data_IF_216824207175
#
_entry.id   IF_216824207175
#
_cell.length_a   1.000
_cell.length_b   1.000
_cell.length_c   1.000
_cell.angle_alpha   90.00
_cell.angle_beta   90.00
_cell.angle_gamma   90.00
#
_symmetry.space_group_name_H-M   'P 1'
#
loop_
_entity.id
_entity.type
_entity.pdbx_description
1 polymer ?
#
# COMPACT_ATOMS: atom_id res chain seq x y z
N UNK A 1 6.16 -25.02 13.20
CA UNK A 1 4.74 -24.73 13.78
C UNK A 1 4.90 -22.82 13.47
N UNK A 2 4.98 -22.36 12.51
CA UNK A 2 5.12 -20.99 12.10
C UNK A 2 3.78 -20.57 11.43
N UNK A 3 3.55 -21.77 10.59
CA UNK A 3 2.68 -21.66 9.52
C UNK A 3 1.07 -21.86 9.81
N UNK A 4 0.70 -22.02 11.74
CA UNK A 4 -0.48 -21.52 12.06
C UNK A 4 -0.57 -20.55 12.07
N UNK A 5 -0.39 -19.71 12.25
CA UNK A 5 -0.56 -17.97 11.89
C UNK A 5 -0.47 -17.78 10.53
N UNK A 6 -0.90 -18.43 9.32
CA UNK A 6 -0.78 -17.93 7.95
C UNK A 6 -2.00 -18.24 7.03
N UNK A 7 -2.46 -18.06 6.96
CA UNK A 7 -4.37 -18.20 6.03
C UNK A 7 -4.16 -17.84 4.92
N UNK A 8 -4.18 -18.83 3.84
CA UNK A 8 -4.45 -18.46 2.19
C UNK A 8 -5.39 -18.79 2.08
N UNK A 9 -6.55 -17.18 1.24
CA UNK A 9 -7.68 -17.45 0.64
C UNK A 9 -7.55 -17.35 -0.48
N UNK A 10 -8.91 -17.77 -0.89
CA UNK A 10 -9.31 -17.63 -2.17
C UNK A 10 -9.50 -16.68 -3.11
N UNK A 11 -9.24 -16.43 -4.51
CA UNK A 11 -9.44 -15.49 -4.93
C UNK A 11 -10.43 -14.57 -5.04
N UNK A 12 -10.26 -13.65 -4.47
CA UNK A 12 -11.71 -12.55 -4.34
C UNK A 12 -12.53 -12.07 -5.42
N UNK A 13 -13.69 -11.56 -5.96
CA UNK A 13 -14.11 -10.58 -6.84
C UNK A 13 -13.23 -9.13 -6.52
N UNK A 14 -13.59 -8.12 -7.34
CA UNK A 14 -12.54 -7.17 -7.16
C UNK A 14 -13.48 -6.04 -6.28
N UNK A 15 -15.08 -6.13 -6.13
CA UNK A 15 -15.77 -5.86 -5.53
C UNK A 15 -15.49 -6.23 -3.78
N UNK A 16 -15.58 -7.27 -3.59
CA UNK A 16 -15.11 -7.44 -2.22
C UNK A 16 -13.91 -6.99 -1.17
N UNK A 17 -12.27 -6.78 -2.22
CA UNK A 17 -11.09 -5.96 -1.80
C UNK A 17 -11.35 -5.20 -1.10
N UNK A 18 -11.96 -4.35 -0.58
CA UNK A 18 -12.22 -2.73 0.46
C UNK A 18 -13.00 -3.76 1.42
N UNK A 19 -14.13 -4.75 1.82
CA UNK A 19 -14.62 -5.71 2.30
C UNK A 19 -13.49 -5.77 3.44
N UNK A 20 -12.59 -7.24 2.63
CA UNK A 20 -11.99 -7.27 3.14
C UNK A 20 -10.26 -6.86 3.81
N UNK A 21 -10.48 -6.00 2.77
CA UNK A 21 -9.12 -4.72 3.64
C UNK A 21 -9.40 -4.13 5.20
N UNK A 22 -10.76 -3.62 4.95
CA UNK A 22 -11.33 -3.21 6.28
C UNK A 22 -10.87 -3.86 7.54
N UNK A 23 -10.86 -5.46 7.62
CA UNK A 23 -10.62 -6.21 8.22
C UNK A 23 -9.73 -6.04 9.04
N UNK A 24 -8.19 -6.12 7.92
CA UNK A 24 -6.74 -5.67 8.06
C UNK A 24 -6.62 -5.06 9.30
N UNK A 25 -5.25 -4.95 9.63
CA UNK A 25 -4.51 -4.06 10.80
C UNK A 25 -3.25 -3.42 9.74
N UNK A 26 -2.86 -4.01 8.56
CA UNK A 26 -1.37 -3.76 8.22
C UNK A 26 -1.74 -4.21 6.59
N UNK A 27 -0.90 -4.09 6.05
CA UNK A 27 -1.04 -4.13 4.35
C UNK A 27 0.38 -4.57 3.92
N UNK A 28 0.51 -5.42 3.35
CA UNK A 28 1.81 -5.41 2.89
C UNK A 28 2.02 -6.12 1.38
N UNK A 29 2.84 -5.26 0.90
CA UNK A 29 3.02 -5.50 -0.73
C UNK A 29 4.50 -6.24 -1.00
N UNK A 30 4.90 -7.20 -1.46
CA UNK A 30 6.43 -7.24 -2.27
C UNK A 30 6.59 -7.04 -3.55
N UNK A 31 7.31 -5.94 -3.87
CA UNK A 31 8.19 -6.22 -5.10
C UNK A 31 9.10 -6.46 -5.38
N UNK A 32 9.28 -7.58 -6.32
CA UNK A 32 10.43 -8.59 -6.70
C UNK A 32 11.67 -7.25 -7.20
N UNK A 33 12.73 -7.20 -7.42
CA UNK A 33 13.48 -6.59 -8.33
C UNK A 33 13.28 -6.65 -9.32
N UNK A 34 13.24 -5.92 -10.32
CA UNK A 34 13.19 -5.84 -11.73
C UNK A 34 14.04 -4.40 -12.16
N UNK A 35 14.89 -3.84 -13.55
CA UNK A 35 15.01 -3.03 -13.86
C UNK A 35 13.47 -2.29 -14.39
N UNK A 36 12.50 -2.87 -14.27
CA UNK A 36 10.96 -2.35 -14.49
C UNK A 36 10.60 -1.38 -13.35
N UNK A 37 10.62 -1.52 -12.32
CA UNK A 37 10.46 -1.57 -11.15
C UNK A 37 11.30 0.09 -10.76
N UNK A 38 12.56 0.20 -11.55
CA UNK A 38 13.05 1.90 -11.47
C UNK A 38 12.03 3.00 -12.26
N UNK A 39 11.20 2.75 -13.47
CA UNK A 39 10.57 3.20 -13.49
C UNK A 39 8.97 3.73 -13.11
N UNK A 40 8.70 3.04 -12.04
CA UNK A 40 7.19 3.31 -11.23
C UNK A 40 6.63 1.41 -10.65
N UNK A 41 6.04 1.80 -9.83
CA UNK A 41 5.29 1.07 -9.23
C UNK A 41 4.10 0.16 -10.16
N UNK A 42 3.30 -1.21 -10.06
CA UNK A 42 2.21 -0.93 -10.32
C UNK A 42 0.98 -0.60 -9.29
N UNK A 43 0.29 0.58 -9.69
CA UNK A 43 -1.13 1.10 -9.10
C UNK A 43 -1.98 0.71 -8.48
N UNK A 44 -2.33 -0.60 -8.60
CA UNK A 44 -3.97 -1.01 -8.11
C UNK A 44 -3.24 -1.20 -6.82
N UNK A 45 -2.42 -2.20 -6.65
CA UNK A 45 -2.79 -2.53 -5.15
C UNK A 45 -2.30 -0.98 -4.07
N UNK A 46 -1.18 -0.61 -4.28
CA UNK A 46 -1.68 0.39 -3.57
C UNK A 46 -2.47 1.31 -3.19
N UNK A 47 -3.17 1.68 -4.55
CA UNK A 47 -4.33 2.18 -4.45
C UNK A 47 -5.27 1.80 -3.42
N UNK A 48 -5.42 0.30 -3.80
CA UNK A 48 -6.38 0.00 -3.07
C UNK A 48 -5.83 -0.38 -1.48
N UNK A 49 -4.81 -0.53 -1.09
CA UNK A 49 -4.06 -0.41 0.03
C UNK A 49 -4.40 1.04 1.11
N UNK A 50 -3.93 1.66 0.33
CA UNK A 50 -4.36 3.57 0.43
C UNK A 50 -5.91 3.60 0.55
N UNK A 51 -6.56 2.91 0.10
CA UNK A 51 -8.08 3.82 0.26
C UNK A 51 -8.96 2.97 1.54
N UNK A 52 -8.39 1.68 2.02
CA UNK A 52 -8.43 0.93 2.74
C UNK A 52 -8.31 1.95 4.47
N UNK A 53 -7.31 2.86 4.25
CA UNK A 53 -6.78 3.71 5.57
C UNK A 53 -5.94 2.47 6.27
N UNK A 54 -5.42 1.12 6.13
CA UNK A 54 -4.35 0.63 6.51
C UNK A 54 -2.97 1.23 6.19
N UNK A 55 -1.92 0.85 7.95
CA UNK A 55 -0.56 1.38 6.97
C UNK A 55 -0.21 0.35 5.92
N UNK A 56 0.89 0.54 5.45
CA UNK A 56 1.12 -0.07 4.41
C UNK A 56 2.66 -0.57 4.75
N UNK A 57 3.33 -1.87 4.71
CA UNK A 57 4.15 -2.54 4.34
C UNK A 57 4.78 -2.56 3.29
N UNK A 58 6.20 -2.08 2.49
CA UNK A 58 6.30 -2.37 1.32
C UNK A 58 7.76 -2.87 1.10
N UNK A 59 7.96 -3.81 0.41
CA UNK A 59 9.00 -4.75 0.11
C UNK A 59 9.55 -4.16 -1.64
N UNK A 60 10.69 -2.98 -1.54
CA UNK A 60 10.01 -2.72 -2.78
C UNK A 60 11.53 -1.14 -2.75
N UNK A 61 12.71 -1.59 -4.41
CA UNK A 61 13.74 -0.89 -4.68
C UNK A 61 13.36 0.09 -6.23
N UNK A 62 13.36 1.34 -6.09
CA UNK A 62 12.86 2.09 -7.08
C UNK A 62 12.84 3.33 -6.75
N UNK A 63 11.96 4.06 -7.41
CA UNK A 63 11.71 5.27 -7.71
C UNK A 63 10.75 5.54 -6.48
N UNK A 64 10.72 6.84 -5.54
CA UNK A 64 9.65 7.52 -4.32
C UNK A 64 8.46 7.10 -4.79
N UNK A 65 7.95 5.99 -3.72
CA UNK A 65 6.37 5.73 -3.83
C UNK A 65 5.24 6.92 -3.93
N UNK A 66 3.76 6.40 -3.85
CA UNK A 66 2.80 6.97 -3.50
C UNK A 66 2.84 6.85 -1.86
N UNK A 67 3.17 5.94 -1.25
CA UNK A 67 3.35 5.61 0.14
C UNK A 67 4.37 6.29 0.80
N UNK A 68 5.09 7.03 0.25
CA UNK A 68 6.78 7.88 0.75
C UNK A 68 5.91 8.77 1.18
N UNK A 69 5.25 9.27 -0.42
CA UNK A 69 4.50 10.64 -0.42
C UNK A 69 3.74 11.17 0.50
N UNK A 70 2.57 10.54 0.96
CA UNK A 70 1.53 9.95 1.68
C UNK A 70 1.99 10.32 3.40
N UNK A 71 3.89 9.51 3.20
CA UNK A 71 3.56 9.23 4.76
C UNK A 71 2.43 8.05 5.69
N UNK A 72 2.18 6.94 4.43
CA UNK A 72 1.65 6.27 5.14
C UNK A 72 1.61 4.49 5.41
N UNK A 73 3.39 4.28 5.18
CA UNK A 73 3.88 3.15 5.63
C UNK A 73 5.39 3.48 5.51
N UNK A 74 5.77 2.05 5.47
CA UNK A 74 7.32 1.82 5.37
C UNK A 74 7.53 1.13 4.14
N UNK A 75 8.67 1.15 3.61
CA UNK A 75 9.45 0.24 2.76
C UNK A 75 10.49 0.10 3.29
N UNK A 76 10.77 -1.73 2.98
CA UNK A 76 11.93 -2.34 3.34
C UNK A 76 12.58 -2.41 2.20
N UNK A 77 13.75 -2.38 2.27
CA UNK A 77 14.65 -3.71 0.75
C UNK A 77 13.89 -4.71 0.56
N UNK A 78 13.53 -4.93 -0.26
CA UNK A 78 13.33 -6.47 -1.60
C UNK A 78 13.87 -7.64 -0.88
N UNK A 79 13.55 -9.07 -0.42
CA UNK A 79 14.41 -10.31 -0.02
C UNK A 79 15.11 -10.16 1.28
N UNK A 80 14.02 -9.46 2.21
CA UNK A 80 15.13 -8.67 4.00
C UNK A 80 13.47 -9.26 4.68
N UNK A 81 13.96 -10.53 5.08
CA UNK A 81 12.36 -10.87 6.25
C UNK A 81 12.79 -10.34 7.29
N UNK A 82 13.96 -9.85 7.52
CA UNK A 82 14.39 -8.95 9.05
C UNK A 82 13.99 -8.10 9.12
N UNK A 83 14.09 -6.87 7.97
CA UNK A 83 12.98 -5.90 8.23
C UNK A 83 11.65 -5.71 7.86
N UNK A 84 11.34 -7.05 7.51
CA UNK A 84 9.72 -7.06 7.17
C UNK A 84 9.77 -7.42 9.09
N UNK A 85 10.45 -8.52 9.20
CA UNK A 85 9.41 -8.62 10.99
C UNK A 85 9.66 -7.15 11.94
N UNK A 86 10.47 -6.69 11.47
CA UNK A 86 10.84 -5.44 12.49
C UNK A 86 9.94 -4.38 12.09
N UNK A 87 9.44 -3.91 10.70
CA UNK A 87 8.11 -3.34 10.66
C UNK A 87 6.65 -3.79 10.97
N UNK A 88 6.93 -5.16 10.84
CA UNK A 88 5.37 -5.42 11.80
C UNK A 88 5.22 -5.84 13.26
N UNK A 89 5.93 -5.46 13.73
CA UNK A 89 6.63 -5.41 14.89
C UNK A 89 6.23 -4.33 15.31
N UNK A 90 7.02 -2.98 14.85
CA UNK A 90 6.40 -2.09 15.27
C UNK A 90 5.23 -1.62 15.37
N UNK A 91 4.75 -1.81 13.98
CA UNK A 91 3.22 -1.27 13.68
C UNK A 91 2.41 -1.61 15.03
N UNK A 92 2.61 -3.27 15.46
CA UNK A 92 1.92 -3.92 16.53
C UNK A 92 2.37 -2.87 17.71
N UNK A 93 3.41 -2.27 17.75
CA UNK A 93 3.74 -1.94 19.11
C UNK A 93 3.11 -0.72 19.31
N UNK A 94 3.16 0.28 18.13
CA UNK A 94 2.12 1.69 18.34
C UNK A 94 0.64 1.65 18.20
N UNK A 95 0.22 0.56 18.38
CA UNK A 95 -1.22 0.37 18.75
C UNK A 95 -2.08 0.75 17.75
N UNK A 96 -3.40 0.50 17.81
CA UNK A 96 -4.65 0.79 16.72
C UNK A 96 -4.71 2.11 16.24
N UNK A 97 -4.87 3.19 17.89
CA UNK A 97 -5.09 4.25 16.79
C UNK A 97 -3.51 5.17 16.37
N UNK A 98 -2.33 4.85 16.94
CA UNK A 98 -1.23 5.44 15.97
C UNK A 98 -1.56 4.65 14.04
N UNK A 99 -1.73 3.20 14.34
CA UNK A 99 -1.57 2.90 12.83
C UNK A 99 -2.73 3.61 12.09
N UNK A 100 -4.20 3.77 12.90
CA UNK A 100 -5.05 4.17 12.12
C UNK A 100 -4.74 6.25 11.26
N UNK A 101 -3.96 6.87 12.19
CA UNK A 101 -3.76 7.92 12.07
C UNK A 101 -2.68 7.49 10.74
N UNK A 102 -1.82 6.71 10.86
CA UNK A 102 -0.83 6.28 9.53
C UNK A 102 -1.57 6.09 7.79
N UNK A 103 -2.76 4.99 8.32
CA UNK A 103 -2.90 4.23 7.23
C UNK A 103 -4.21 5.93 6.70
N UNK A 104 -4.95 6.32 7.70
CA UNK A 104 -5.41 7.70 6.93
C UNK A 104 -5.06 8.43 6.46
N UNK A 105 -3.62 8.98 6.50
CA UNK A 105 -3.08 9.53 5.67
C UNK A 105 -2.99 9.01 4.30
N UNK A 106 -2.90 8.03 3.82
CA UNK A 106 -2.85 7.33 2.44
C UNK A 106 -4.19 7.64 1.75
N UNK A 107 -5.10 7.55 2.67
CA UNK A 107 -6.66 7.41 1.87
C UNK A 107 -6.62 8.91 1.97
N UNK A 108 -5.74 9.87 2.39
CA UNK A 108 -6.50 11.48 2.12
C UNK A 108 -5.82 11.82 1.25
N UNK A 109 -4.59 11.17 0.74
CA UNK A 109 -3.25 11.60 -0.41
C UNK A 109 -4.18 10.75 -1.57
N UNK A 110 -4.78 9.75 -1.41
CA UNK A 110 -5.32 9.27 -2.75
C UNK A 110 -6.68 10.09 -3.04
N UNK A 111 -7.53 10.26 -2.08
CA UNK A 111 -8.77 11.23 -2.43
C UNK A 111 -8.23 12.35 -3.05
N UNK A 112 -7.24 13.45 -2.20
CA UNK A 112 -6.54 14.24 -3.21
C UNK A 112 -6.08 14.51 -4.00
N UNK A 113 -4.96 13.42 -4.65
CA UNK A 113 -4.39 13.34 -5.54
C UNK A 113 -4.62 12.43 -6.71
N UNK A 114 -5.46 11.53 -6.36
CA UNK A 114 -5.54 10.00 -7.85
C UNK A 114 -7.27 9.80 -7.88
N UNK A 115 -7.58 10.86 -7.40
CA UNK A 115 -9.08 10.81 -7.54
C UNK A 115 -9.52 10.40 -9.29
N UNK A 116 -10.80 10.05 -9.40
CA UNK A 116 -11.00 9.97 -10.73
C UNK A 116 -11.32 11.05 -11.24
N UNK A 117 -12.07 12.31 -10.73
CA UNK A 117 -12.31 13.51 -11.20
C UNK A 117 -10.60 14.22 -11.51
N UNK A 118 -9.57 14.65 -10.97
CA UNK A 118 -8.26 14.87 -10.93
C UNK A 118 -7.64 13.40 -12.21
N UNK A 119 -7.89 12.76 -12.34
CA UNK A 119 -7.30 11.92 -13.58
C UNK A 119 -8.25 11.89 -14.56
N UNK A 120 -9.36 12.47 -14.27
CA UNK A 120 -10.47 12.73 -15.65
C UNK A 120 -9.81 14.10 -16.20
N UNK A 121 -9.23 15.24 -15.26
CA UNK A 121 -8.54 16.30 -15.75
C UNK A 121 -7.43 16.26 -16.34
N UNK A 122 -6.49 15.43 -15.69
CA UNK A 122 -5.37 15.38 -16.08
C UNK A 122 -5.20 14.52 -17.81
N UNK A 123 -6.49 13.71 -18.34
CA UNK A 123 -6.40 13.27 -19.27
C UNK A 123 -6.85 14.16 -20.53
N UNK A 124 -7.42 14.84 -20.17
CA UNK A 124 -8.48 16.07 -20.54
C UNK A 124 -7.39 17.04 -21.17
N UNK A 125 -6.83 17.83 -20.10
CA UNK A 125 -5.46 18.23 -20.90
C UNK A 125 -4.23 17.76 -21.95
N UNK A 126 -4.09 16.68 -21.57
CA UNK A 126 -3.23 15.18 -22.35
C UNK A 126 -3.85 15.43 -24.30
N UNK A 127 -4.99 15.15 -23.90
CA UNK A 127 -5.81 15.04 -24.86
C UNK A 127 -6.52 16.04 -25.83
N UNK A 128 -6.74 17.60 -25.46
CA UNK A 128 -7.07 18.28 -25.66
C UNK A 128 -6.42 19.75 -26.04
N UNK A 129 -5.02 19.24 -25.67
CA UNK A 129 -3.77 20.38 -26.06
C UNK A 129 -3.41 20.57 -26.98
#
# INVERSE_FOLDING_TARGET
GSLENISFGPKVEKEMVQSILAKSDITYLAVPRSKVWKYGQSLNKIIDYMLSANPIIASYEGFPSMIDEANCGVIVPPNDPVAIRHAIEEYARIGSVERQKIGSRGRHWIIDNRSYEKLALVYEKLLFQ
#
